data_IF_369511017763
#
_entry.id   IF_369511017763
#
_cell.length_a   1.000
_cell.length_b   1.000
_cell.length_c   1.000
_cell.angle_alpha   90.00
_cell.angle_beta   90.00
_cell.angle_gamma   90.00
#
_symmetry.space_group_name_H-M   'P 1'
#
loop_
_entity.id
_entity.type
_entity.pdbx_description
1 polymer ?
#
# COMPACT_ATOMS: atom_id res chain seq x y z
N UNK A 1 0.92 -7.58 -11.25
CA UNK A 1 2.90 -7.72 -12.15
C UNK A 1 2.27 -7.52 -13.73
N UNK A 2 1.26 -8.10 -13.93
CA UNK A 2 0.86 -8.00 -15.60
C UNK A 2 0.66 -7.03 -16.49
N UNK A 3 -0.05 -6.01 -15.32
CA UNK A 3 -0.20 -4.59 -15.53
C UNK A 3 0.85 -3.40 -15.86
N UNK A 4 1.41 -3.73 -14.94
CA UNK A 4 2.58 -2.56 -14.37
C UNK A 4 3.61 -2.20 -15.31
N UNK A 5 4.11 -3.03 -16.29
CA UNK A 5 4.99 -2.79 -17.33
C UNK A 5 4.10 -1.76 -18.64
N UNK A 6 3.60 -1.90 -18.87
CA UNK A 6 2.59 -1.38 -19.76
C UNK A 6 2.22 -0.09 -19.03
N UNK A 7 2.00 0.08 -18.54
CA UNK A 7 1.63 1.70 -17.34
C UNK A 7 3.29 2.39 -17.05
N UNK A 8 3.71 1.55 -16.49
CA UNK A 8 4.62 2.38 -16.84
C UNK A 8 5.51 2.83 -17.85
N UNK A 9 5.15 2.27 -18.96
CA UNK A 9 5.88 2.76 -20.76
C UNK A 9 5.06 3.37 -20.65
N UNK A 10 3.52 3.74 -20.78
CA UNK A 10 2.72 4.67 -21.14
C UNK A 10 2.79 5.44 -20.56
N UNK A 11 2.30 6.28 -19.22
CA UNK A 11 2.86 7.20 -18.41
C UNK A 11 4.21 7.61 -17.99
N UNK A 12 5.46 7.15 -17.98
CA UNK A 12 6.68 7.66 -17.68
C UNK A 12 6.51 8.34 -16.62
N UNK A 13 6.13 7.75 -15.46
CA UNK A 13 6.01 8.33 -14.07
C UNK A 13 7.09 8.88 -13.00
N UNK A 14 6.93 9.94 -12.79
CA UNK A 14 7.95 10.71 -11.49
C UNK A 14 8.10 9.61 -10.00
N UNK A 15 6.74 9.77 -9.70
CA UNK A 15 6.17 8.91 -8.63
C UNK A 15 4.92 7.44 -9.46
N UNK A 16 5.77 6.75 -8.53
CA UNK A 16 4.67 5.44 -8.42
C UNK A 16 4.29 5.12 -6.69
N UNK A 17 3.25 5.36 -6.62
CA UNK A 17 2.53 5.10 -5.39
C UNK A 17 2.08 3.75 -5.43
N UNK A 18 2.71 2.81 -4.81
CA UNK A 18 1.77 1.16 -4.74
C UNK A 18 1.50 1.02 -3.53
N UNK A 19 0.21 0.85 -3.65
CA UNK A 19 -0.46 0.40 -2.49
C UNK A 19 -1.39 -0.93 -3.27
N UNK A 20 -0.87 -1.65 -3.03
CA UNK A 20 -1.26 -3.58 -3.08
C UNK A 20 -1.19 -4.28 -2.54
N UNK A 21 -1.85 -5.73 -1.74
CA UNK A 21 -1.59 -6.48 -1.22
C UNK A 21 -2.77 -6.72 -0.18
N UNK A 22 -3.67 -6.03 0.19
CA UNK A 22 -5.24 -5.92 0.55
C UNK A 22 -5.88 -7.10 0.28
N UNK A 23 -6.15 -7.70 -0.94
CA UNK A 23 -6.82 -8.61 -1.62
C UNK A 23 -6.33 -10.05 -1.10
N UNK A 24 -4.84 -10.09 -1.41
CA UNK A 24 -3.66 -11.37 -1.15
C UNK A 24 -4.22 -11.49 -0.38
N UNK A 25 -3.91 -10.80 1.23
CA UNK A 25 -4.13 -10.80 2.35
C UNK A 25 -5.48 -11.07 3.12
N UNK A 26 -6.64 -10.51 2.67
CA UNK A 26 -8.18 -11.04 2.31
C UNK A 26 -8.26 -12.30 2.20
N UNK A 27 -7.12 -12.87 1.80
CA UNK A 27 -7.52 -14.23 0.53
C UNK A 27 -6.88 -15.12 1.16
N UNK A 28 -5.72 -14.75 2.28
CA UNK A 28 -5.05 -15.75 3.20
C UNK A 28 -4.24 -16.58 2.65
N UNK A 29 -3.22 -15.35 1.16
CA UNK A 29 -2.56 -16.15 0.64
C UNK A 29 -0.90 -15.81 0.84
N UNK A 30 -0.10 -16.84 0.37
CA UNK A 30 1.58 -16.71 1.17
C UNK A 30 1.91 -15.45 1.70
N UNK A 31 2.31 -14.81 2.52
CA UNK A 31 3.03 -13.87 2.79
C UNK A 31 4.29 -13.53 1.26
N UNK A 32 5.26 -14.78 1.22
CA UNK A 32 6.43 -14.85 0.65
C UNK A 32 6.37 -14.61 -0.96
N UNK A 33 5.23 -14.88 -1.33
CA UNK A 33 4.51 -14.24 -2.37
C UNK A 33 4.21 -12.70 -2.80
N UNK A 34 3.55 -12.13 -1.84
CA UNK A 34 3.00 -10.88 -2.00
C UNK A 34 4.40 -10.27 -1.47
N UNK A 35 5.08 -10.86 -0.79
CA UNK A 35 6.52 -9.91 -0.81
C UNK A 35 7.14 -9.82 -1.96
N UNK A 36 7.47 -10.79 -2.54
CA UNK A 36 7.98 -10.84 -3.92
C UNK A 36 7.19 -10.43 -5.09
N UNK A 37 5.81 -10.13 -4.96
CA UNK A 37 5.29 -9.28 -6.14
C UNK A 37 5.76 -8.11 -5.88
N UNK A 38 5.27 -7.35 -4.40
CA UNK A 38 5.79 -6.12 -4.13
C UNK A 38 7.24 -5.50 -4.51
N UNK A 39 8.11 -6.12 -4.29
CA UNK A 39 9.83 -5.96 -4.22
C UNK A 39 9.65 -6.03 -6.06
N UNK A 40 9.32 -6.90 -6.50
CA UNK A 40 9.49 -6.82 -8.39
C UNK A 40 8.70 -6.01 -8.65
N UNK A 41 7.75 -5.07 -8.23
CA UNK A 41 7.08 -4.01 -8.53
C UNK A 41 7.38 -3.22 -8.19
N UNK A 42 8.41 -2.78 -7.45
CA UNK A 42 9.27 -1.78 -6.41
C UNK A 42 10.64 -1.62 -7.55
N UNK A 43 11.14 -2.68 -7.92
CA UNK A 43 12.14 -2.72 -8.93
C UNK A 43 11.82 -2.46 -10.43
N UNK A 44 10.41 -2.60 -10.89
CA UNK A 44 9.93 -2.19 -11.92
C UNK A 44 10.39 -1.27 -12.35
N UNK A 45 9.35 0.11 -11.10
CA UNK A 45 9.13 1.42 -10.90
C UNK A 45 10.40 2.07 -11.01
N UNK A 46 11.52 1.48 -10.08
CA UNK A 46 12.83 2.20 -9.87
C UNK A 46 13.65 2.14 -11.13
N UNK A 47 13.43 1.50 -11.83
CA UNK A 47 14.42 1.33 -13.58
C UNK A 47 13.37 1.77 -14.84
N UNK A 48 12.53 2.12 -14.52
CA UNK A 48 11.70 2.77 -15.02
C UNK A 48 11.93 4.44 -14.94
N UNK A 49 12.96 4.54 -13.63
CA UNK A 49 12.99 6.09 -13.43
C UNK A 49 12.12 6.67 -12.29
N UNK A 50 11.43 6.30 -12.09
CA UNK A 50 10.40 6.63 -11.12
C UNK A 50 10.69 6.42 -9.42
N UNK A 51 10.57 7.31 -8.91
CA UNK A 51 11.07 7.01 -7.43
C UNK A 51 9.33 6.69 -6.82
N UNK A 52 9.57 5.58 -5.71
CA UNK A 52 8.55 4.92 -5.43
C UNK A 52 8.07 5.64 -3.96
N UNK A 53 7.21 5.50 -3.62
CA UNK A 53 6.13 5.71 -2.39
C UNK A 53 5.55 3.97 -2.08
N UNK A 54 5.74 3.64 -1.02
CA UNK A 54 5.23 2.08 -0.45
C UNK A 54 3.87 2.80 0.91
N UNK A 55 2.90 2.25 0.04
CA UNK A 55 1.73 2.49 1.19
C UNK A 55 1.23 1.42 2.17
N UNK A 56 1.28 0.69 3.02
CA UNK A 56 0.82 -0.25 3.95
C UNK A 56 -0.68 -0.28 3.93
N UNK A 57 -0.97 -1.67 4.53
CA UNK A 57 -2.40 -2.37 4.57
C UNK A 57 -2.28 -3.05 5.65
N UNK A 58 -3.85 -2.74 6.60
CA UNK A 58 -4.16 -3.49 7.31
C UNK A 58 -5.18 -4.24 7.12
N UNK A 59 -5.12 -5.59 7.44
CA UNK A 59 -6.65 -6.25 7.40
C UNK A 59 -7.42 -6.98 8.31
N UNK A 60 -8.43 -7.47 8.33
CA UNK A 60 -9.81 -7.65 9.62
C UNK A 60 -8.88 -8.89 10.43
N UNK A 61 -9.27 -8.97 11.77
CA UNK A 61 -8.30 -9.71 12.67
C UNK A 61 -9.02 -11.16 12.34
N UNK A 62 -9.90 -11.83 10.97
CA UNK A 62 -10.54 -12.62 10.73
C UNK A 62 -9.84 -14.20 10.26
N UNK A 63 -8.42 -13.68 10.19
CA UNK A 63 -7.13 -14.36 10.08
C UNK A 63 -6.38 -14.67 11.39
N UNK A 64 -6.05 -14.30 12.15
CA UNK A 64 -5.91 -14.29 13.65
C UNK A 64 -4.08 -13.75 13.30
N UNK A 65 -3.87 -13.69 14.56
CA UNK A 65 -2.34 -12.58 14.73
C UNK A 65 -1.12 -13.17 14.23
N UNK A 66 -1.20 -14.67 13.90
CA UNK A 66 -0.43 -15.67 13.43
C UNK A 66 -0.23 -15.15 11.59
N UNK A 67 -1.40 -14.57 10.90
CA UNK A 67 -1.01 -13.84 9.93
C UNK A 67 -1.00 -12.75 9.82
N UNK A 68 -1.83 -11.99 10.68
CA UNK A 68 -2.40 -10.08 10.34
C UNK A 68 -0.63 -10.09 11.13
N UNK A 69 -0.43 -10.02 11.89
CA UNK A 69 0.79 -9.06 12.39
C UNK A 69 2.09 -9.61 11.07
N UNK A 70 2.38 -10.95 10.72
CA UNK A 70 3.84 -10.49 9.93
C UNK A 70 3.05 -9.50 8.22
N UNK A 71 2.07 -10.18 7.99
CA UNK A 71 1.41 -8.83 7.00
C UNK A 71 1.91 -7.86 7.03
N UNK A 72 1.35 -7.31 8.27
CA UNK A 72 1.89 -5.54 9.02
C UNK A 72 2.96 -5.62 8.32
N UNK A 73 3.89 -6.10 8.82
CA UNK A 73 5.26 -5.81 9.31
C UNK A 73 5.95 -6.28 7.84
N UNK A 74 5.88 -6.81 6.84
CA UNK A 74 6.06 -7.30 5.48
C UNK A 74 5.73 -5.92 4.66
N UNK A 75 5.32 -5.03 5.24
CA UNK A 75 5.23 -3.45 4.26
C UNK A 75 6.52 -2.94 5.27
N UNK A 76 6.75 -2.31 6.24
CA UNK A 76 7.54 -1.95 6.90
C UNK A 76 9.23 -2.33 6.33
N UNK A 77 9.61 -3.90 6.65
CA UNK A 77 10.52 -4.18 6.36
C UNK A 77 10.74 -4.21 4.59
N UNK A 78 10.14 -4.06 3.58
CA UNK A 78 10.29 -3.85 2.34
C UNK A 78 10.65 -2.56 2.34
N UNK A 79 10.09 -1.88 2.96
CA UNK A 79 10.59 0.12 2.92
C UNK A 79 11.70 0.35 3.39
N UNK A 80 11.91 -0.68 4.71
CA UNK A 80 13.19 -0.11 5.43
C UNK A 80 14.59 -1.03 4.20
N UNK A 81 14.59 -2.26 3.48
CA UNK A 81 14.96 -2.95 2.71
C UNK A 81 15.57 -2.10 1.16
N UNK A 82 14.41 -1.48 1.20
CA UNK A 82 14.70 -0.85 -0.99
C UNK A 82 14.45 0.95 -0.31
N UNK A 83 14.81 0.97 0.84
CA UNK A 83 14.73 2.54 1.43
C UNK A 83 13.80 3.47 0.97
N UNK A 84 12.73 3.19 0.88
CA UNK A 84 10.96 3.34 0.49
C UNK A 84 10.69 4.42 1.25
N UNK A 85 10.60 5.99 0.97
CA UNK A 85 9.46 6.31 1.48
C UNK A 85 8.17 5.27 1.86
N UNK A 86 7.39 5.60 3.08
CA UNK A 86 6.75 4.51 3.54
C UNK A 86 5.65 5.46 4.45
N UNK A 87 4.46 5.30 4.08
CA UNK A 87 2.64 5.23 5.07
C UNK A 87 2.65 3.76 5.88
N UNK A 88 2.81 3.76 6.98
CA UNK A 88 2.16 2.58 7.36
C UNK A 88 0.96 2.04 7.25
N UNK A 89 -0.09 2.92 7.07
CA UNK A 89 -1.38 2.53 6.76
C UNK A 89 -2.19 3.38 5.76
N UNK A 90 -2.78 3.46 4.91
CA UNK A 90 -3.22 4.20 3.99
C UNK A 90 -4.44 4.72 4.57
N UNK A 91 -5.19 3.89 5.11
CA UNK A 91 -6.43 4.76 5.91
C UNK A 91 -6.08 5.03 7.34
N UNK A 92 -5.40 5.04 7.54
CA UNK A 92 -5.13 5.27 9.50
C UNK A 92 -6.39 6.54 9.91
N UNK A 93 -6.66 5.79 11.29
CA UNK A 93 -8.46 6.52 11.62
C UNK A 93 -9.29 6.96 11.40
N UNK A 94 -9.84 5.87 9.97
CA UNK A 94 -10.91 5.82 9.54
C UNK A 94 -11.62 4.64 9.74
N UNK A 95 -10.78 3.24 9.50
CA UNK A 95 -11.83 2.24 10.61
C UNK A 95 -12.28 2.23 11.47
N UNK A 96 -11.70 3.29 12.35
CA UNK A 96 -12.00 3.40 13.67
C UNK A 96 -14.12 4.39 14.16
N UNK A 97 -14.15 4.92 12.74
CA UNK A 97 -15.28 5.51 12.73
C UNK A 97 -15.88 5.07 11.68
N UNK A 98 -17.08 4.16 12.49
CA UNK A 98 -17.70 3.20 11.41
C UNK A 98 -18.94 4.06 10.58
N UNK A 99 -19.62 5.21 10.99
CA UNK A 99 -19.80 6.18 10.10
C UNK A 99 -19.09 6.59 8.60
N UNK A 100 -18.03 6.65 8.60
CA UNK A 100 -16.92 6.65 7.72
C UNK A 100 -16.44 5.67 6.52
N UNK A 101 -16.86 4.59 7.07
CA UNK A 101 -17.12 3.07 6.48
C UNK A 101 -17.91 2.73 5.53
N UNK A 102 -18.19 1.92 4.32
CA UNK A 102 -19.12 1.29 3.75
C UNK A 102 -19.62 0.63 4.46
N UNK A 103 -20.58 -0.32 4.22
CA UNK A 103 -21.35 -1.72 4.67
C UNK A 103 -20.91 -2.88 4.80
N UNK A 104 -19.92 -2.82 3.99
CA UNK A 104 -18.50 -3.71 3.79
C UNK A 104 -18.03 -3.95 5.30
N UNK A 105 -18.01 -3.11 6.03
CA UNK A 105 -16.77 -2.37 7.04
C UNK A 105 -15.05 -2.48 6.68
N UNK A 106 -14.82 -2.43 5.20
CA UNK A 106 -13.81 -2.74 4.92
C UNK A 106 -13.25 -1.47 4.02
N UNK A 107 -13.89 -0.43 3.06
CA UNK A 107 -13.68 0.36 2.45
C UNK A 107 -14.27 1.87 3.46
N UNK A 108 -13.30 2.71 3.15
CA UNK A 108 -13.83 4.08 3.07
C UNK A 108 -14.75 4.63 2.23
N UNK A 109 -15.93 5.52 2.88
CA UNK A 109 -16.62 6.34 2.58
C UNK A 109 -16.11 7.19 1.23
N UNK A 110 -16.76 8.21 0.81
CA UNK A 110 -16.36 9.47 0.29
C UNK A 110 -16.14 10.48 0.89
N UNK A 111 -16.34 10.48 2.46
CA UNK A 111 -16.67 11.71 3.39
C UNK A 111 -14.88 11.46 3.96
N UNK A 112 -14.49 10.14 3.95
CA UNK A 112 -13.52 9.95 4.49
C UNK A 112 -12.19 10.06 3.65
N UNK A 113 -11.99 10.31 2.27
CA UNK A 113 -10.99 10.97 1.52
C UNK A 113 -10.20 11.55 1.79
N UNK A 114 -10.57 13.07 2.38
CA UNK A 114 -9.68 13.62 2.87
C UNK A 114 -8.40 13.39 4.10
N UNK A 115 -8.74 12.04 4.70
CA UNK A 115 -8.18 12.08 5.43
C UNK A 115 -6.80 10.87 4.95
N UNK A 116 -7.43 10.48 3.87
CA UNK A 116 -6.62 9.35 3.21
C UNK A 116 -5.05 10.44 2.58
N UNK A 117 -5.70 11.72 2.11
CA UNK A 117 -4.69 12.45 1.71
C UNK A 117 -4.10 13.29 2.81
N UNK A 118 -4.60 13.05 4.23
CA UNK A 118 -3.64 13.74 5.18
C UNK A 118 -2.39 12.77 5.29
N UNK A 119 -2.70 11.53 5.50
CA UNK A 119 -2.28 10.26 5.65
C UNK A 119 -0.71 10.08 4.71
N UNK A 120 -0.92 10.36 3.45
CA UNK A 120 -0.59 10.43 2.45
C UNK A 120 0.78 11.42 2.05
N UNK A 121 -0.01 12.55 2.42
CA UNK A 121 0.61 13.84 1.89
C UNK A 121 1.45 14.10 2.52
N UNK A 122 2.12 14.15 4.23
CA UNK A 122 3.36 14.16 4.33
C UNK A 122 4.55 13.16 4.10
N UNK A 123 4.37 12.27 3.45
CA UNK A 123 5.26 11.39 2.93
C UNK A 123 5.30 11.54 0.79
N UNK A 124 4.22 11.88 0.67
CA UNK A 124 4.45 12.52 -0.96
C UNK A 124 4.74 14.24 -1.23
N UNK A 125 4.47 14.93 -0.44
CA UNK A 125 5.04 16.32 -0.74
C UNK A 125 6.37 16.56 -0.98
N UNK A 126 7.02 16.19 0.06
CA UNK A 126 8.66 16.20 -0.64
C UNK A 126 8.93 15.55 -1.37
N UNK A 127 8.39 14.56 -2.31
CA UNK A 127 8.92 13.68 -2.99
C UNK A 127 8.61 14.69 -4.81
N UNK A 128 7.78 15.59 -4.35
CA UNK A 128 7.29 16.12 -5.31
C UNK A 128 7.95 17.17 -6.07
N UNK A 129 9.24 17.47 -5.57
CA UNK A 129 10.14 18.89 -5.12
C UNK A 129 11.29 18.35 -6.36
#
# INVERSE_FOLDING_TARGET
LSRLPAALAEFQPSVVILELGGNDGLRGLPLATLQSNLEEMVSLSQRAGAKVLLAGIQIPPNYGPRYTEPFYALFGDIAESEQLPFVPFLIDGIPQQPELMQNDGIHPRAEAQHMILDNVWPVLAPMLQ
#
